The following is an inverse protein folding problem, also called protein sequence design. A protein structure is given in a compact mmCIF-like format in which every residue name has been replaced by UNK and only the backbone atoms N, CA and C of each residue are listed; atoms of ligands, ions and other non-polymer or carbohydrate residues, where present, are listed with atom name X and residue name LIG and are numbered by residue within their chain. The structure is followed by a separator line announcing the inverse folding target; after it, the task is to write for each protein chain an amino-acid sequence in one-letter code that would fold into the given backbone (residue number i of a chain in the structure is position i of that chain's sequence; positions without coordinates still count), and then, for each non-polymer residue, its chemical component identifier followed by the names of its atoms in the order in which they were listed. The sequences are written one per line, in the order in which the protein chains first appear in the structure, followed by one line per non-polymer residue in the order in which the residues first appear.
data_IF_467378669062
#
_entry.id   IF_467378669062
#
_cell.length_a   1.000
_cell.length_b   1.000
_cell.length_c   1.000
_cell.angle_alpha   90.00
_cell.angle_beta   90.00
_cell.angle_gamma   90.00
#
_symmetry.space_group_name_H-M   'P 1'
#
loop_
_entity.id
_entity.type
_entity.pdbx_description
1 polymer ?
#
# COMPACT_ATOMS: atom_id res chain seq x y z
N UNK A 1 -13.86 -19.90 -27.18
CA UNK A 1 -12.47 -20.39 -26.36
C UNK A 1 -12.10 -21.67 -26.67
N UNK A 2 -11.38 -21.57 -27.53
CA UNK A 2 -10.80 -23.00 -27.90
C UNK A 2 -10.41 -23.77 -26.68
N UNK A 3 -10.65 -24.90 -26.37
CA UNK A 3 -10.57 -26.12 -25.67
C UNK A 3 -9.26 -25.87 -25.34
N UNK A 4 -8.62 -25.06 -24.74
CA UNK A 4 -7.01 -24.67 -25.00
C UNK A 4 -6.24 -25.95 -23.51
N UNK A 5 -6.27 -27.13 -23.77
CA UNK A 5 -5.59 -27.86 -22.69
C UNK A 5 -5.82 -29.36 -23.47
N UNK A 6 -6.35 -29.24 -24.53
CA UNK A 6 -6.12 -30.24 -25.87
C UNK A 6 -4.41 -30.53 -25.97
N UNK A 7 -3.80 -29.85 -26.21
CA UNK A 7 -2.51 -29.76 -26.33
C UNK A 7 -1.24 -30.43 -25.34
N UNK A 8 -1.87 -29.53 -24.29
CA UNK A 8 -1.12 -29.96 -23.18
C UNK A 8 -1.57 -31.34 -22.48
N UNK A 9 -2.61 -31.61 -22.68
CA UNK A 9 -3.12 -33.01 -22.59
C UNK A 9 -2.85 -34.44 -23.52
N UNK A 10 -1.95 -33.44 -24.77
CA UNK A 10 -1.92 -34.45 -25.39
C UNK A 10 -0.06 -34.55 -25.61
N UNK A 11 0.15 -33.58 -25.19
CA UNK A 11 1.83 -33.35 -24.78
C UNK A 11 2.35 -34.46 -23.93
N UNK A 12 1.33 -34.11 -22.68
CA UNK A 12 1.57 -35.17 -21.38
C UNK A 12 1.86 -36.47 -21.99
N UNK A 13 0.80 -36.83 -22.20
CA UNK A 13 -0.09 -38.23 -22.87
C UNK A 13 1.10 -38.49 -23.16
N UNK A 14 1.95 -38.21 -24.75
CA UNK A 14 3.11 -38.21 -25.67
C UNK A 14 4.22 -38.51 -24.31
N UNK A 15 4.34 -37.30 -23.84
CA UNK A 15 5.78 -37.77 -23.20
C UNK A 15 5.72 -38.74 -21.95
N UNK A 16 4.76 -38.87 -21.50
CA UNK A 16 5.00 -40.16 -20.73
C UNK A 16 4.98 -41.68 -21.27
N UNK A 17 4.13 -42.03 -22.53
CA UNK A 17 4.90 -43.08 -23.50
C UNK A 17 6.23 -42.99 -23.68
N UNK A 18 6.94 -42.05 -24.03
CA UNK A 18 8.35 -41.59 -24.30
C UNK A 18 9.43 -41.95 -23.30
N UNK A 19 8.64 -41.83 -22.09
CA UNK A 19 9.31 -41.72 -20.92
C UNK A 19 9.16 -43.14 -20.60
N UNK A 20 8.04 -44.18 -20.38
CA UNK A 20 7.98 -45.52 -20.26
C UNK A 20 8.83 -46.08 -21.22
N UNK A 21 8.90 -45.82 -22.95
CA UNK A 21 9.61 -46.28 -23.85
C UNK A 21 11.45 -46.40 -23.37
N UNK A 22 11.77 -45.18 -22.98
CA UNK A 22 12.71 -45.33 -22.89
C UNK A 22 13.13 -46.00 -21.73
N UNK A 23 12.62 -46.05 -20.05
CA UNK A 23 12.25 -47.13 -19.52
C UNK A 23 12.38 -48.81 -19.92
N UNK A 24 12.26 -48.60 -20.94
CA UNK A 24 11.99 -50.22 -21.97
C UNK A 24 13.91 -50.53 -22.07
N UNK A 25 14.22 -49.59 -22.33
CA UNK A 25 15.62 -49.51 -23.39
C UNK A 25 15.72 -49.30 -24.90
N UNK A 26 14.79 -49.10 -24.89
CA UNK A 26 14.40 -48.37 -26.56
C UNK A 26 15.28 -47.44 -27.30
N UNK A 27 15.70 -47.10 -28.40
CA UNK A 27 16.20 -45.82 -28.62
C UNK A 27 15.33 -45.18 -28.82
N UNK A 28 15.23 -43.08 -28.74
CA UNK A 28 14.87 -42.56 -28.86
C UNK A 28 14.21 -42.11 -29.85
N UNK A 29 13.65 -41.43 -30.98
CA UNK A 29 13.68 -41.43 -32.20
C UNK A 29 13.66 -39.60 -31.99
N UNK A 30 14.14 -38.91 -32.96
CA UNK A 30 14.56 -37.32 -32.99
C UNK A 30 13.36 -36.81 -32.91
N UNK A 31 11.94 -36.65 -33.24
CA UNK A 31 10.90 -36.59 -33.05
C UNK A 31 10.51 -36.96 -31.48
N UNK A 32 11.13 -37.84 -30.94
CA UNK A 32 10.52 -38.16 -29.76
C UNK A 32 11.38 -37.36 -28.52
N UNK A 33 12.32 -37.36 -29.01
CA UNK A 33 13.18 -36.47 -28.64
C UNK A 33 12.29 -34.74 -28.08
N UNK A 34 12.67 -34.40 -29.47
CA UNK A 34 11.57 -32.46 -29.71
C UNK A 34 10.40 -32.95 -28.75
N UNK A 35 9.62 -34.10 -28.81
CA UNK A 35 8.29 -33.90 -27.86
C UNK A 35 8.54 -33.60 -26.17
N UNK A 36 9.56 -34.43 -25.73
CA UNK A 36 10.40 -34.41 -24.45
C UNK A 36 10.79 -32.84 -24.00
N UNK A 37 11.74 -32.16 -25.72
CA UNK A 37 11.74 -30.32 -25.15
C UNK A 37 10.57 -29.93 -25.08
N UNK A 38 9.66 -29.55 -25.83
CA UNK A 38 8.39 -29.27 -26.02
C UNK A 38 7.56 -29.27 -24.68
N UNK A 39 7.81 -30.41 -24.03
CA UNK A 39 6.91 -30.34 -22.80
C UNK A 39 8.09 -30.18 -21.54
N UNK A 40 9.69 -29.99 -22.01
CA UNK A 40 9.93 -29.18 -20.50
C UNK A 40 9.75 -27.61 -20.54
N UNK A 41 10.05 -27.09 -22.03
CA UNK A 41 9.43 -25.67 -22.12
C UNK A 41 8.08 -25.15 -22.12
N UNK A 42 7.13 -26.38 -21.93
CA UNK A 42 5.62 -25.93 -21.33
C UNK A 42 5.41 -26.12 -19.93
N UNK A 43 6.35 -26.80 -19.45
CA UNK A 43 6.48 -27.01 -18.08
C UNK A 43 7.28 -25.69 -17.63
N UNK A 44 8.31 -25.42 -18.24
CA UNK A 44 9.22 -23.67 -17.37
C UNK A 44 8.37 -22.53 -17.85
N UNK A 45 7.56 -22.30 -19.15
CA UNK A 45 6.80 -21.35 -19.21
C UNK A 45 5.43 -21.24 -18.66
N UNK A 46 4.82 -22.52 -17.95
CA UNK A 46 3.81 -22.17 -17.08
C UNK A 46 4.60 -22.20 -15.25
N UNK A 47 4.90 -22.43 -14.75
CA UNK A 47 6.05 -22.11 -13.64
C UNK A 47 6.74 -20.85 -13.99
N UNK A 48 6.95 -20.18 -14.77
CA UNK A 48 7.47 -18.61 -15.23
C UNK A 48 5.77 -17.89 -15.11
N UNK A 49 4.85 -18.47 -15.95
CA UNK A 49 3.75 -17.18 -15.58
C UNK A 49 2.92 -17.26 -14.05
N UNK A 50 3.44 -18.32 -13.51
CA UNK A 50 2.19 -18.43 -11.90
C UNK A 50 3.59 -17.56 -11.54
N UNK A 51 5.01 -17.60 -11.22
CA UNK A 51 6.03 -17.04 -10.43
C UNK A 51 5.73 -15.50 -10.92
N UNK A 52 5.68 -15.11 -11.64
CA UNK A 52 5.34 -13.73 -12.55
C UNK A 52 4.06 -12.86 -11.60
N UNK A 53 3.09 -13.83 -11.93
CA UNK A 53 1.63 -13.39 -11.23
C UNK A 53 1.62 -13.39 -9.86
N UNK A 54 2.69 -14.01 -9.45
CA UNK A 54 2.89 -14.28 -7.58
C UNK A 54 3.58 -12.86 -7.66
N UNK A 55 4.75 -12.77 -8.07
CA UNK A 55 5.79 -11.54 -7.68
C UNK A 55 4.42 -10.53 -7.83
N UNK A 56 3.92 -10.33 -8.58
CA UNK A 56 3.11 -9.03 -9.19
C UNK A 56 1.94 -9.01 -7.88
N UNK A 57 1.43 -10.05 -7.16
CA UNK A 57 -0.02 -9.74 -6.14
C UNK A 57 0.87 -9.28 -4.97
N UNK A 58 2.43 -10.05 -5.36
CA UNK A 58 2.95 -9.23 -3.55
C UNK A 58 3.44 -8.20 -4.01
N UNK A 59 4.16 -7.40 -4.87
CA UNK A 59 4.22 -6.47 -5.06
C UNK A 59 3.16 -4.94 -5.10
N UNK A 60 2.08 -5.75 -5.87
CA UNK A 60 0.62 -4.94 -5.56
C UNK A 60 0.72 -4.72 -3.81
N UNK A 61 0.50 -6.15 -2.92
CA UNK A 61 0.32 -6.30 -1.43
C UNK A 61 1.21 -5.38 -0.61
N UNK A 62 2.41 -5.33 -1.16
CA UNK A 62 3.48 -4.26 -0.74
C UNK A 62 3.10 -2.54 -0.77
N UNK A 63 2.87 -2.51 -2.30
CA UNK A 63 2.42 -1.21 -2.37
C UNK A 63 1.18 -0.40 -1.91
N UNK A 64 0.45 -1.51 -1.62
CA UNK A 64 -1.04 -1.12 -0.69
C UNK A 64 -0.82 -1.33 0.53
N UNK A 65 -0.02 -1.77 1.07
CA UNK A 65 0.63 -1.64 2.75
C UNK A 65 1.66 -0.59 3.16
N UNK A 66 2.59 -0.33 2.24
CA UNK A 66 3.00 1.00 2.05
C UNK A 66 2.03 2.47 2.01
N UNK A 67 1.12 2.17 1.47
CA UNK A 67 0.35 3.28 1.18
C UNK A 67 -0.58 3.63 2.52
N UNK A 68 -0.51 2.20 2.98
CA UNK A 68 -1.72 2.47 4.06
C UNK A 68 -0.81 3.26 5.30
N UNK A 69 0.16 2.46 5.32
CA UNK A 69 1.50 3.37 6.59
C UNK A 69 1.67 4.91 5.87
N UNK A 70 2.00 5.18 5.03
CA UNK A 70 1.69 6.66 4.76
C UNK A 70 0.77 7.69 5.42
N UNK A 71 -0.46 6.97 5.07
CA UNK A 71 -1.91 7.80 5.27
C UNK A 71 -2.00 7.59 6.94
N UNK A 72 -1.52 6.54 7.65
CA UNK A 72 -1.64 6.53 9.02
C UNK A 72 -0.47 7.53 9.38
N UNK A 73 0.34 7.79 9.38
CA UNK A 73 1.80 8.67 9.62
C UNK A 73 0.79 10.16 9.09
N UNK A 74 0.52 10.74 7.50
CA UNK A 74 0.04 11.73 7.32
C UNK A 74 -0.89 12.08 8.60
N UNK A 75 -2.10 11.12 9.00
CA UNK A 75 -3.37 11.76 9.73
C UNK A 75 -2.39 11.97 11.19
N UNK A 76 -1.72 11.21 11.87
CA UNK A 76 -1.03 11.79 12.93
C UNK A 76 -0.43 12.53 13.06
N UNK A 77 0.71 13.13 11.93
CA UNK A 77 1.34 14.41 11.68
C UNK A 77 0.19 15.72 11.86
N UNK A 78 -0.80 14.87 11.07
CA UNK A 78 -1.78 16.10 11.38
C UNK A 78 -2.35 16.67 12.80
N UNK A 79 -2.88 15.39 13.16
CA UNK A 79 -3.26 15.59 14.45
C UNK A 79 -2.44 16.45 15.45
N UNK A 80 -1.01 16.22 15.25
CA UNK A 80 -0.04 16.95 16.48
C UNK A 80 0.03 18.17 16.03
N UNK A 81 0.06 18.27 14.67
CA UNK A 81 -0.13 20.04 14.01
C UNK A 81 -1.36 20.83 14.26
N UNK A 82 -2.50 19.79 14.93
CA UNK A 82 -3.31 20.70 15.18
C UNK A 82 -3.50 20.67 16.42
N UNK A 83 -3.36 19.97 17.43
CA UNK A 83 -2.63 19.65 18.74
C UNK A 83 -2.00 21.00 19.15
N UNK A 84 -0.85 21.43 18.48
CA UNK A 84 0.00 21.84 18.54
C UNK A 84 -0.64 23.66 18.24
N UNK A 85 -1.30 23.88 17.03
CA UNK A 85 -2.42 24.71 16.85
C UNK A 85 -3.23 25.46 17.92
N UNK A 86 -4.03 24.60 18.10
CA UNK A 86 -4.65 24.37 19.63
C UNK A 86 -3.82 25.06 20.83
N UNK A 87 -2.97 24.92 21.14
CA UNK A 87 -2.55 25.02 22.11
C UNK A 87 -1.82 26.68 21.93
N UNK A 88 -1.24 26.64 21.05
CA UNK A 88 -1.16 28.01 20.90
C UNK A 88 -2.04 29.02 20.85
N UNK A 89 -3.14 28.95 20.41
CA UNK A 89 -4.65 29.40 19.97
C UNK A 89 -5.06 29.75 21.87
N UNK A 90 -4.80 28.72 22.64
CA UNK A 90 -4.71 28.84 24.11
C UNK A 90 -4.23 29.62 24.64
N UNK A 91 -2.88 29.47 23.93
CA UNK A 91 -2.21 30.56 24.86
C UNK A 91 -2.04 32.31 24.74
N UNK A 92 -2.83 32.49 23.05
CA UNK A 92 -3.09 33.57 22.63
C UNK A 92 -4.27 34.23 23.42
N UNK A 93 -5.14 33.23 23.42
CA UNK A 93 -6.92 33.55 24.09
C UNK A 93 -6.85 34.21 25.44
N UNK A 94 -5.78 33.40 26.28
CA UNK A 94 -5.44 33.64 27.37
C UNK A 94 -4.71 35.05 27.80
N UNK A 95 -3.89 35.23 27.01
CA UNK A 95 -3.01 37.17 27.05
C UNK A 95 -4.31 37.36 26.87
N UNK A 96 -4.89 37.31 25.66
CA UNK A 96 -6.38 38.51 25.20
C UNK A 96 -6.95 38.67 26.76
N UNK A 97 -7.44 37.74 27.05
CA UNK A 97 -8.24 38.10 28.35
C UNK A 97 -7.65 38.86 29.22
N UNK A 98 -6.26 38.29 29.29
CA UNK A 98 -5.77 39.62 30.77
C UNK A 98 -5.91 40.88 30.38
N UNK A 99 -5.16 40.90 28.85
CA UNK A 99 -5.36 42.33 28.30
C UNK A 99 -6.91 42.75 28.52
N UNK A 100 -8.32 42.51 28.52
CA UNK A 100 -9.51 42.53 28.22
C UNK A 100 -9.93 43.21 29.97
N UNK A 101 -9.04 41.73 30.76
CA UNK A 101 -9.28 42.68 31.85
C UNK A 101 -8.91 43.94 32.23
N UNK A 102 -7.47 44.12 32.26
CA UNK A 102 -6.05 45.05 32.27
C UNK A 102 -7.44 46.63 31.62
N UNK A 103 -8.05 46.45 30.85
CA UNK A 103 -8.81 47.54 30.02
C UNK A 103 -9.92 48.04 30.40
N UNK A 104 -10.74 46.88 30.98
CA UNK A 104 -11.47 47.30 31.79
C UNK A 104 -11.66 47.69 32.44
N UNK A 105 -10.52 47.15 33.63
CA UNK A 105 -10.22 48.24 34.87
C UNK A 105 -9.39 49.49 34.47
N UNK A 106 -8.80 49.46 33.48
CA UNK A 106 -8.65 51.47 33.05
C UNK A 106 -9.91 52.07 32.95
N UNK A 107 -10.58 51.56 31.88
CA UNK A 107 -12.15 52.19 31.53
C UNK A 107 -12.45 52.81 33.42
N UNK A 108 -12.82 51.80 33.63
CA UNK A 108 -13.66 51.56 34.89
C UNK A 108 -13.10 52.99 35.55
N UNK A 109 -11.94 53.04 35.86
CA UNK A 109 -10.78 53.55 36.77
C UNK A 109 -10.91 55.35 35.97
N UNK A 110 -11.21 55.51 34.72
CA UNK A 110 -11.06 56.64 34.06
C UNK A 110 -12.39 57.14 34.25
N UNK A 111 -13.60 56.42 34.42
CA UNK A 111 -15.07 56.77 34.30
C UNK A 111 -15.21 57.19 35.98
N UNK A 112 -14.51 56.81 36.69
CA UNK A 112 -14.87 56.99 38.52
C UNK A 112 -14.14 58.44 38.57
N UNK A 113 -12.89 58.18 37.92
CA UNK A 113 -12.07 59.46 37.82
C UNK A 113 -12.47 60.96 37.42
N UNK A 114 -13.30 60.96 36.49
CA UNK A 114 -14.18 61.74 35.70
C UNK A 114 -15.17 61.85 36.45
N UNK A 115 -15.95 61.34 37.19
CA UNK A 115 -17.42 61.38 37.90
C UNK A 115 -16.77 62.29 39.14
N UNK A 116 -15.73 61.59 39.80
CA UNK A 116 -15.18 62.49 41.09
C UNK A 116 -14.55 63.66 41.06
N UNK A 117 -13.87 63.98 39.95
CA UNK A 117 -13.58 65.22 40.18
C UNK A 117 -14.15 66.16 38.87
N UNK A 118 -15.53 65.97 38.24
CA UNK A 118 -16.26 67.22 37.97
C UNK A 118 -17.62 67.17 38.60
N UNK A 119 -17.26 67.09 39.79
CA UNK A 119 -18.64 67.20 41.25
C UNK A 119 -17.62 67.74 42.27
#
# INVERSE_FOLDING_TARGET
MFDNDIFEKWLDSQSQAIVDKMGQGAQLRTEEMMILVLKAQSNHFHHLDKDLRNEMITLRGDMRDEMRTLREDMRDEMKTLREDMDRRFEQVIRRMDRFMFWSLGVTVAAAAFVVTYLK
#
